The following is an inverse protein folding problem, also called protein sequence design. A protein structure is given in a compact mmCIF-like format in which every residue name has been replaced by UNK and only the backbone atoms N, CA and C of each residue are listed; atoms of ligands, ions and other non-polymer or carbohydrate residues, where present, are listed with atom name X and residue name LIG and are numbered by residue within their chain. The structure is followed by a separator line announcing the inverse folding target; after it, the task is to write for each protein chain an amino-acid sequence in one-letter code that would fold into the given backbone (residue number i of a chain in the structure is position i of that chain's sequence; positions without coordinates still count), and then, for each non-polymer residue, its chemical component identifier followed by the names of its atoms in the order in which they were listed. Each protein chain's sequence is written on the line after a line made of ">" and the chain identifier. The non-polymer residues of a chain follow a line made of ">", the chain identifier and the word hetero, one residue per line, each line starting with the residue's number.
data_IF_001189645878
#
_entry.id   IF_001189645878
#
_cell.length_a   1.000
_cell.length_b   1.000
_cell.length_c   1.000
_cell.angle_alpha   90.00
_cell.angle_beta   90.00
_cell.angle_gamma   90.00
#
_symmetry.space_group_name_H-M   'P 1'
#
loop_
_entity.id
_entity.type
_entity.pdbx_description
1 polymer ?
#
# COMPACT_ATOMS: atom_id res chain seq x y z
N UNK A 1 -2.47 16.18 11.19
CA UNK A 1 -2.50 14.89 9.86
C UNK A 1 -1.17 14.36 11.05
N UNK A 2 -0.99 13.10 11.28
CA UNK A 2 -0.04 12.47 12.35
C UNK A 2 -0.12 12.17 13.41
N UNK A 3 0.06 10.92 14.18
CA UNK A 3 0.12 10.69 15.46
C UNK A 3 0.29 12.32 16.33
N UNK A 4 -0.93 12.17 17.14
CA UNK A 4 -0.49 13.43 18.06
C UNK A 4 -1.39 12.88 19.52
N UNK A 5 0.08 12.99 20.54
CA UNK A 5 -0.58 12.91 21.78
C UNK A 5 -1.21 14.90 22.48
N UNK A 6 -1.97 14.69 23.62
CA UNK A 6 -2.59 15.53 24.11
C UNK A 6 -1.46 16.11 24.77
N UNK A 7 -0.86 17.00 24.93
CA UNK A 7 -0.10 17.18 25.74
C UNK A 7 -0.35 18.80 26.90
N UNK A 8 -0.52 18.27 28.00
CA UNK A 8 -1.35 19.16 29.62
C UNK A 8 -2.46 19.53 28.69
N UNK A 9 -2.91 20.52 28.99
CA UNK A 9 -4.32 21.34 28.23
C UNK A 9 -4.79 21.72 27.41
N UNK A 10 -3.32 22.54 26.80
CA UNK A 10 -3.24 23.04 25.01
C UNK A 10 -2.29 23.09 24.26
N UNK A 11 -1.61 21.88 25.01
CA UNK A 11 -0.81 21.72 23.77
C UNK A 11 -1.06 20.09 22.91
N UNK A 12 -0.23 19.95 21.77
CA UNK A 12 -0.05 18.94 20.99
C UNK A 12 1.55 18.03 20.53
N UNK A 13 1.79 16.88 20.97
CA UNK A 13 2.86 16.86 20.95
C UNK A 13 2.46 15.58 19.99
N UNK A 14 3.64 15.42 18.37
CA UNK A 14 3.71 15.00 17.90
C UNK A 14 4.85 14.12 16.57
N UNK A 15 5.15 13.09 16.82
CA UNK A 15 6.45 12.79 16.00
C UNK A 15 6.18 12.25 14.85
N UNK A 16 7.06 12.50 13.78
CA UNK A 16 6.60 12.27 12.59
C UNK A 16 8.15 11.35 12.12
N UNK A 17 8.54 10.19 11.66
CA UNK A 17 9.74 9.83 11.37
C UNK A 17 10.10 8.59 9.98
N UNK A 18 10.45 8.95 9.39
CA UNK A 18 10.93 8.48 8.25
C UNK A 18 11.76 7.61 7.80
N UNK A 19 12.46 6.76 7.74
CA UNK A 19 13.70 5.80 7.00
C UNK A 19 12.92 4.56 6.85
N UNK A 20 13.88 4.51 5.92
CA UNK A 20 13.32 2.53 5.00
C UNK A 20 14.76 2.65 4.09
N UNK A 21 15.36 1.21 4.27
CA UNK A 21 16.00 0.50 3.48
C UNK A 21 15.86 -0.26 2.25
N UNK A 22 16.67 -0.21 1.06
CA UNK A 22 16.27 -0.76 -0.12
C UNK A 22 17.34 -1.95 -0.66
N UNK A 23 17.12 -3.11 -0.90
CA UNK A 23 18.33 -3.34 -1.59
C UNK A 23 17.64 -4.42 -2.93
N UNK A 24 18.79 -4.98 -3.32
CA UNK A 24 18.43 -5.74 -5.01
C UNK A 24 18.75 -7.06 -4.56
N UNK A 25 17.96 -7.73 -3.97
CA UNK A 25 18.04 -9.25 -3.59
C UNK A 25 18.46 -10.36 -5.09
N UNK A 26 17.79 -9.84 -5.84
CA UNK A 26 18.36 -10.71 -7.46
C UNK A 26 18.20 -9.36 -8.60
N UNK A 27 18.69 -9.69 -9.23
CA UNK A 27 18.67 -9.05 -11.18
C UNK A 27 17.20 -8.04 -11.46
N UNK A 28 16.49 -8.59 -10.75
CA UNK A 28 14.91 -7.93 -11.34
C UNK A 28 13.76 -8.18 -10.08
N UNK A 29 14.75 -8.07 -8.80
CA UNK A 29 13.78 -8.15 -7.42
C UNK A 29 14.02 -7.19 -6.75
N UNK A 30 13.78 -5.59 -6.11
CA UNK A 30 14.10 -5.34 -5.22
C UNK A 30 13.18 -5.02 -3.91
N UNK A 31 13.48 -5.44 -2.40
CA UNK A 31 12.96 -5.34 -1.49
C UNK A 31 13.26 -3.93 -0.72
N UNK A 32 11.82 -3.23 -0.34
CA UNK A 32 11.93 -2.21 0.67
C UNK A 32 11.52 -2.56 1.77
N UNK A 33 12.18 -2.35 3.20
CA UNK A 33 11.40 -2.11 4.47
C UNK A 33 11.72 -0.80 5.04
N UNK A 34 10.99 -0.17 5.75
CA UNK A 34 11.17 0.72 6.52
C UNK A 34 9.44 1.10 7.09
N UNK A 35 9.28 2.60 7.60
CA UNK A 35 8.57 3.39 7.86
C UNK A 35 8.29 4.59 6.66
N UNK A 36 7.70 5.04 5.53
CA UNK A 36 7.10 5.86 4.95
C UNK A 36 5.62 6.04 4.28
N UNK A 37 5.24 7.07 3.24
CA UNK A 37 3.86 6.77 2.37
C UNK A 37 5.08 5.65 1.49
N UNK A 38 3.67 5.20 0.77
CA UNK A 38 3.59 4.31 -0.71
C UNK A 38 2.79 4.78 -1.33
N UNK A 39 2.75 4.75 -2.85
CA UNK A 39 2.16 5.07 -3.79
C UNK A 39 1.70 3.76 -4.91
N UNK A 40 0.75 3.72 -5.01
CA UNK A 40 0.79 2.70 -6.27
C UNK A 40 -0.14 3.05 -7.35
N UNK A 41 -0.56 2.52 -8.24
CA UNK A 41 -1.23 2.88 -9.66
C UNK A 41 -0.86 4.22 -10.07
N UNK A 42 -2.10 4.57 -11.67
CA UNK A 42 -1.74 5.23 -12.45
C UNK A 42 -2.63 6.92 -11.80
N UNK A 43 -2.13 8.42 -11.58
CA UNK A 43 -2.90 9.32 -11.01
C UNK A 43 -2.39 9.77 -9.94
N UNK A 44 -2.94 11.35 -9.60
CA UNK A 44 -2.20 12.09 -8.78
C UNK A 44 -3.29 11.53 -7.41
N UNK A 45 -4.32 11.12 -7.27
CA UNK A 45 -5.14 10.19 -6.22
C UNK A 45 -5.18 8.70 -6.27
N UNK A 46 -4.17 7.74 -6.68
CA UNK A 46 -4.74 7.21 -6.81
C UNK A 46 -5.25 5.99 -5.91
N UNK A 47 -6.82 5.14 -6.35
CA UNK A 47 -7.45 4.57 -5.71
C UNK A 47 -7.07 3.27 -5.14
N UNK A 48 -5.69 2.75 -5.58
CA UNK A 48 -5.21 1.68 -5.31
C UNK A 48 -4.26 2.09 -3.90
N UNK A 49 -3.69 2.91 -3.82
CA UNK A 49 -2.88 3.21 -2.79
C UNK A 49 -2.81 4.90 -2.98
N UNK A 50 -2.96 6.18 -2.45
CA UNK A 50 -2.41 7.35 -2.49
C UNK A 50 -1.68 7.68 -1.20
N UNK A 51 -0.24 8.28 -1.64
CA UNK A 51 0.63 8.78 -0.84
C UNK A 51 -0.24 10.03 0.41
N UNK A 52 -1.40 10.24 0.18
CA UNK A 52 -2.05 11.03 0.98
C UNK A 52 -2.70 10.93 2.40
N UNK A 53 -1.93 9.45 2.65
CA UNK A 53 -2.15 8.70 3.85
C UNK A 53 -0.93 9.14 5.20
N UNK A 54 -0.93 8.79 6.14
CA UNK A 54 0.20 8.74 7.33
C UNK A 54 1.42 8.37 6.76
N UNK A 55 2.68 7.83 7.39
CA UNK A 55 3.23 7.54 7.75
C UNK A 55 3.19 5.79 7.84
N UNK A 56 3.46 4.86 7.51
CA UNK A 56 2.94 3.57 7.98
C UNK A 56 4.68 2.43 7.81
N UNK A 57 4.59 1.29 8.84
CA UNK A 57 5.98 0.45 8.52
C UNK A 57 5.00 0.11 7.33
N UNK A 58 5.88 -0.83 6.36
CA UNK A 58 5.74 -1.56 5.13
C UNK A 58 7.10 -2.35 4.82
N UNK A 59 6.88 -3.47 4.11
CA UNK A 59 7.54 -4.24 3.19
C UNK A 59 7.16 -4.31 2.03
N UNK A 60 7.65 -4.22 1.16
CA UNK A 60 7.32 -3.88 -0.41
C UNK A 60 8.50 -4.91 -1.42
N UNK A 61 7.99 -5.19 -2.00
CA UNK A 61 8.43 -6.49 -2.61
C UNK A 61 8.06 -6.08 -4.78
N UNK A 62 9.02 -5.53 -5.35
CA UNK A 62 9.22 -5.32 -6.55
C UNK A 62 10.09 -5.84 -7.30
N UNK A 63 9.39 -6.56 -8.42
CA UNK A 63 10.15 -7.39 -9.69
C UNK A 63 9.54 -6.50 -11.04
N UNK A 64 10.74 -6.58 -11.53
CA UNK A 64 10.30 -5.87 -12.80
C UNK A 64 11.11 -6.74 -14.17
N UNK A 65 10.59 -7.37 -14.64
CA UNK A 65 11.21 -7.83 -15.86
C UNK A 65 10.69 -7.34 -17.00
N UNK A 66 11.25 -6.59 -18.33
CA UNK A 66 11.12 -6.28 -19.62
C UNK A 66 10.20 -5.26 -19.23
N UNK A 67 8.99 -5.50 -19.80
CA UNK A 67 7.71 -4.09 -19.25
C UNK A 67 6.68 -4.05 -18.82
N UNK A 68 7.24 -5.24 -17.89
CA UNK A 68 6.07 -5.85 -16.81
C UNK A 68 6.50 -5.51 -15.41
N UNK A 69 6.07 -4.60 -14.61
CA UNK A 69 6.31 -4.53 -12.89
C UNK A 69 5.34 -5.04 -11.84
N UNK A 70 5.84 -5.86 -11.25
CA UNK A 70 4.64 -6.61 -10.00
C UNK A 70 5.16 -5.75 -8.97
N UNK A 71 4.40 -5.22 -8.06
CA UNK A 71 4.85 -4.54 -6.67
C UNK A 71 3.59 -5.69 -5.78
N UNK A 72 4.07 -6.21 -4.72
CA UNK A 72 3.80 -6.51 -3.51
C UNK A 72 3.63 -5.67 -2.13
N UNK A 73 2.75 -5.14 -1.84
CA UNK A 73 2.88 -4.13 -0.70
C UNK A 73 1.98 -4.90 0.48
N UNK A 74 3.02 -4.38 1.50
CA UNK A 74 2.92 -5.56 2.70
C UNK A 74 2.55 -3.99 3.84
N UNK A 75 1.25 -4.16 4.48
CA UNK A 75 1.92 -2.78 5.51
C UNK A 75 0.89 -2.93 7.09
N UNK A 76 1.45 -2.44 8.16
CA UNK A 76 0.87 -2.12 8.98
C UNK A 76 0.45 -0.71 9.57
N UNK A 77 -0.85 -0.47 9.88
CA UNK A 77 -1.62 0.69 9.66
C UNK A 77 -2.42 0.68 11.03
N UNK A 78 -2.09 2.07 11.83
CA UNK A 78 -2.60 2.27 12.74
C UNK A 78 -3.99 2.37 12.80
N UNK A 79 -4.98 2.19 13.22
CA UNK A 79 -6.85 2.70 12.96
C UNK A 79 -7.34 3.53 14.29
N UNK A 80 -6.93 4.59 13.56
CA UNK A 80 -8.08 5.54 14.43
C UNK A 80 -7.52 5.48 15.78
N UNK A 81 -7.32 6.97 16.54
CA UNK A 81 -7.57 8.50 16.09
C UNK A 81 -7.36 9.07 17.46
N UNK A 82 -7.92 9.35 18.44
CA UNK A 82 -8.66 9.41 19.80
C UNK A 82 -7.97 8.70 20.71
N UNK A 83 -6.86 9.49 21.15
CA UNK A 83 -6.78 8.63 22.84
C UNK A 83 -6.91 9.47 23.93
N UNK A 84 -7.54 8.71 24.65
CA UNK A 84 -7.74 9.11 26.07
C UNK A 84 -6.38 8.35 26.48
N UNK A 85 -5.26 8.92 27.07
CA UNK A 85 -4.03 8.38 27.81
C UNK A 85 -3.67 6.87 27.49
N UNK A 86 -2.16 6.41 27.21
CA UNK A 86 -1.27 5.93 27.34
C UNK A 86 -2.25 4.43 26.99
N UNK A 87 -3.24 4.38 26.10
CA UNK A 87 -3.32 2.92 25.34
C UNK A 87 -2.65 2.80 24.13
N UNK A 88 -2.36 1.11 23.51
CA UNK A 88 -2.36 0.68 22.52
C UNK A 88 -3.65 1.39 21.40
N UNK A 89 -2.85 1.99 20.17
CA UNK A 89 -3.64 1.85 18.85
C UNK A 89 -4.37 0.59 18.41
N UNK A 90 -5.74 0.53 18.28
CA UNK A 90 -5.59 -0.94 16.93
C UNK A 90 -4.47 -0.88 15.72
N UNK A 91 -4.48 -1.86 15.71
CA UNK A 91 -3.69 -1.94 14.21
C UNK A 91 -4.52 -2.48 13.30
N UNK A 92 -4.86 -2.13 12.13
CA UNK A 92 -5.06 -2.17 10.65
C UNK A 92 -4.01 -2.94 9.94
N UNK A 93 -3.84 -3.36 8.90
CA UNK A 93 -2.93 -4.18 8.00
C UNK A 93 -3.54 -4.71 6.84
N UNK A 94 -2.92 -4.70 5.88
CA UNK A 94 -3.03 -4.13 4.32
C UNK A 94 -1.80 -4.99 3.38
N UNK A 95 -2.60 -5.72 2.51
CA UNK A 95 -1.57 -6.04 1.74
C UNK A 95 -2.45 -6.33 0.26
N UNK A 96 -1.28 -5.31 -0.37
CA UNK A 96 -2.16 -4.72 -2.12
C UNK A 96 -1.36 -5.78 -2.97
N UNK A 97 -1.16 -6.04 -4.04
CA UNK A 97 -0.89 -6.60 -5.71
C UNK A 97 -0.98 -4.93 -6.52
N UNK A 98 -0.40 -4.94 -7.20
CA UNK A 98 -0.07 -4.46 -8.10
C UNK A 98 0.98 -5.13 -9.23
N UNK A 99 -0.12 -5.17 -10.49
CA UNK A 99 0.71 -5.35 -12.17
C UNK A 99 0.62 -4.55 -13.27
N UNK A 100 1.53 -3.99 -12.55
CA UNK A 100 1.73 -3.25 -14.10
C UNK A 100 2.37 -3.72 -15.53
N UNK A 101 1.79 -2.99 -17.05
CA UNK A 101 2.01 -3.47 -18.20
C UNK A 101 2.36 -2.14 -19.09
N UNK A 102 3.48 -1.68 -19.28
CA UNK A 102 4.04 -0.74 -20.46
C UNK A 102 3.73 -1.15 -21.92
N UNK A 103 2.67 -1.30 -22.25
CA UNK A 103 2.07 -2.19 -23.44
C UNK A 103 2.36 -1.61 -24.74
N UNK A 104 2.98 0.08 -24.48
CA UNK A 104 3.54 0.83 -25.76
C UNK A 104 4.25 2.00 -24.76
N UNK A 105 5.24 2.54 -25.48
CA UNK A 105 5.32 3.49 -25.09
C UNK A 105 5.03 4.89 -24.55
N UNK A 106 3.64 4.59 -24.84
CA UNK A 106 2.98 5.96 -24.55
C UNK A 106 1.82 5.36 -23.61
N UNK A 107 1.21 3.73 -23.72
CA UNK A 107 0.18 3.38 -22.74
C UNK A 107 0.88 2.27 -21.84
N UNK A 108 0.32 2.42 -20.45
CA UNK A 108 0.72 1.80 -19.48
C UNK A 108 -0.96 1.24 -18.87
N UNK A 109 -1.27 0.11 -18.39
CA UNK A 109 -2.04 -0.35 -18.09
C UNK A 109 -2.06 -1.24 -16.84
N UNK A 110 -2.81 -1.58 -15.79
CA UNK A 110 -2.24 -1.69 -14.30
C UNK A 110 -3.73 -2.71 -13.68
N UNK A 111 -3.31 -3.54 -12.91
CA UNK A 111 -4.67 -4.63 -12.48
C UNK A 111 -3.93 -4.48 -11.01
N UNK A 112 -4.78 -3.96 -9.87
CA UNK A 112 -4.45 -4.25 -8.66
C UNK A 112 -5.57 -4.66 -7.95
N UNK A 113 -5.14 -5.51 -6.97
CA UNK A 113 -5.95 -6.24 -5.49
C UNK A 113 -5.62 -5.83 -4.79
N UNK A 114 -6.31 -5.44 -3.87
CA UNK A 114 -6.14 -5.12 -1.93
C UNK A 114 -6.89 -5.76 -1.09
N UNK A 115 -6.70 -5.90 -0.11
CA UNK A 115 -6.96 -6.25 1.28
C UNK A 115 -6.76 -5.50 2.31
N UNK A 116 -7.80 -5.14 3.08
CA UNK A 116 -7.83 -4.33 4.63
C UNK A 116 -8.01 -5.19 5.43
N UNK A 117 -7.61 -5.40 6.53
CA UNK A 117 -8.13 -6.25 7.91
C UNK A 117 -7.25 -6.34 8.90
N UNK A 118 -8.57 -6.35 9.75
CA UNK A 118 -7.92 -6.63 11.63
C UNK A 118 -7.91 -7.74 12.26
N UNK A 119 -6.70 -7.47 12.66
CA UNK A 119 -6.57 -9.02 13.62
C UNK A 119 -6.18 -8.61 15.03
N UNK A 120 -6.18 -9.27 16.23
CA UNK A 120 -6.15 -9.13 17.71
C UNK A 120 -4.66 -9.74 17.84
N UNK A 121 -4.13 -10.72 16.91
CA UNK A 121 -2.99 -11.81 17.15
C UNK A 121 -2.15 -11.01 16.64
N UNK A 122 -1.81 -9.66 15.23
CA UNK A 122 -1.41 -9.61 14.44
C UNK A 122 -1.25 -9.45 13.04
N UNK A 123 -0.53 -9.93 11.93
CA UNK A 123 -0.89 -10.04 10.31
C UNK A 123 -1.38 -11.23 10.08
N UNK A 124 -1.98 -11.51 9.40
CA UNK A 124 -2.81 -12.33 8.95
C UNK A 124 -1.62 -13.29 7.64
N UNK A 125 -0.59 -14.20 8.10
CA UNK A 125 0.20 -14.59 7.46
C UNK A 125 -0.37 -15.09 5.90
N UNK A 126 -1.27 -15.43 5.47
CA UNK A 126 -1.78 -16.14 4.30
C UNK A 126 -1.52 -14.63 3.30
N UNK A 127 -1.85 -13.60 3.73
CA UNK A 127 -1.89 -12.41 3.32
C UNK A 127 -0.48 -12.05 2.74
N UNK A 128 0.07 -12.73 2.83
CA UNK A 128 1.69 -12.44 2.66
C UNK A 128 2.02 -13.45 0.95
N UNK A 129 1.12 -14.10 0.48
CA UNK A 129 1.43 -14.99 -0.13
C UNK A 129 1.27 -14.15 -1.43
N UNK A 130 2.15 -13.71 -2.27
CA UNK A 130 2.66 -12.51 -3.21
C UNK A 130 1.85 -12.88 -4.72
N UNK A 131 1.48 -14.54 -4.93
CA UNK A 131 0.50 -14.88 -6.37
C UNK A 131 -0.52 -15.04 -6.04
N UNK A 132 -1.23 -15.12 -4.70
CA UNK A 132 -2.96 -15.76 -4.64
C UNK A 132 -3.69 -14.33 -4.54
N UNK A 133 -4.79 -14.77 -5.50
CA UNK A 133 -5.95 -13.90 -5.43
C UNK A 133 -6.41 -13.52 -3.69
N UNK A 134 -6.39 -12.05 -3.58
CA UNK A 134 -6.75 -12.11 -1.75
C UNK A 134 -8.28 -12.51 -1.48
N UNK A 135 -9.23 -12.74 -2.51
CA UNK A 135 -10.28 -13.07 -2.76
C UNK A 135 -10.88 -14.28 -2.18
N UNK A 136 -9.68 -14.96 -2.94
CA UNK A 136 -9.83 -16.48 -2.44
C UNK A 136 -9.30 -17.12 -1.34
N UNK A 137 -8.61 -15.92 -0.50
CA UNK A 137 -7.88 -16.51 0.95
C UNK A 137 -9.28 -15.41 2.01
N UNK A 138 -10.01 -14.66 1.60
CA UNK A 138 -10.95 -14.22 2.27
C UNK A 138 -11.98 -15.28 2.53
N UNK A 139 -12.38 -16.07 1.53
CA UNK A 139 -13.26 -16.69 1.10
C UNK A 139 -12.71 -18.18 2.36
N UNK A 140 -11.19 -18.27 2.14
CA UNK A 140 -11.32 -19.63 2.85
C UNK A 140 -11.11 -19.10 4.19
N UNK A 141 -10.80 -18.06 4.76
CA UNK A 141 -10.84 -17.35 5.92
C UNK A 141 -12.35 -17.70 6.44
N UNK A 142 -13.11 -17.78 6.16
CA UNK A 142 -14.78 -17.37 6.40
C UNK A 142 -14.75 -15.37 7.16
N UNK A 143 -13.91 -14.54 6.31
CA UNK A 143 -13.51 -12.99 7.11
C UNK A 143 -14.51 -12.16 6.88
N UNK A 144 -14.98 -10.99 7.20
CA UNK A 144 -15.27 -9.68 6.63
C UNK A 144 -14.13 -8.68 6.14
N UNK A 145 -13.37 -9.49 5.74
CA UNK A 145 -12.16 -8.60 5.19
C UNK A 145 -12.58 -7.84 4.08
N UNK A 146 -11.84 -6.73 3.81
CA UNK A 146 -12.28 -5.19 2.99
C UNK A 146 -11.53 -5.84 1.83
N UNK A 147 -11.71 -6.84 0.62
CA UNK A 147 -10.89 -7.04 -0.45
C UNK A 147 -11.74 -6.05 -1.93
N UNK A 148 -10.90 -5.38 -2.23
CA UNK A 148 -10.67 -5.13 -3.67
C UNK A 148 -10.09 -5.60 -4.63
N UNK A 149 -10.92 -5.13 -5.46
CA UNK A 149 -10.24 -5.35 -7.05
C UNK A 149 -10.16 -3.84 -7.76
N UNK A 150 -9.61 -3.60 -8.61
CA UNK A 150 -9.39 -2.40 -9.31
C UNK A 150 -8.22 -2.26 -11.07
N UNK A 151 -8.55 -1.52 -11.79
CA UNK A 151 -7.49 -1.59 -13.31
C UNK A 151 -7.44 -0.46 -13.21
N UNK A 152 -6.22 0.50 -13.78
CA UNK A 152 -5.75 1.38 -13.91
C UNK A 152 -4.89 1.53 -15.07
N UNK A 153 -4.91 2.50 -15.39
CA UNK A 153 -4.39 2.92 -16.89
C UNK A 153 -3.80 4.48 -17.22
N UNK A 154 -2.82 4.87 -17.76
CA UNK A 154 -1.97 5.64 -18.57
C UNK A 154 -1.67 5.72 -19.83
N UNK A 155 -1.86 7.47 -20.49
CA UNK A 155 -1.57 7.54 -21.89
C UNK A 155 -1.22 8.69 -21.94
N UNK A 156 0.78 8.55 -22.51
CA UNK A 156 1.45 9.45 -22.60
C UNK A 156 0.67 10.22 -24.21
N UNK A 157 0.63 11.25 -24.32
CA UNK A 157 -0.03 11.93 -25.43
C UNK A 157 0.98 13.11 -25.97
N UNK A 158 1.75 12.86 -27.20
CA UNK A 158 2.22 13.61 -28.04
C UNK A 158 3.39 14.12 -26.75
N UNK A 159 4.15 13.87 -26.12
CA UNK A 159 5.14 14.00 -24.79
C UNK A 159 4.50 15.06 -23.49
N UNK A 160 3.29 15.88 -23.95
CA UNK A 160 2.92 17.28 -23.00
C UNK A 160 1.40 16.66 -22.31
N UNK A 161 0.59 15.73 -22.49
CA UNK A 161 -0.16 15.58 -22.17
C UNK A 161 0.11 13.68 -21.35
N UNK A 162 -0.76 13.90 -20.27
CA UNK A 162 -0.76 12.60 -19.60
C UNK A 162 -2.27 12.34 -18.90
N UNK A 163 -2.53 11.27 -19.84
CA UNK A 163 -4.58 11.20 -19.28
C UNK A 163 -4.87 9.74 -18.57
N UNK A 164 -5.00 9.72 -17.57
CA UNK A 164 -5.30 8.52 -16.38
C UNK A 164 -6.67 8.39 -16.20
N UNK A 165 -6.81 6.82 -15.99
CA UNK A 165 -8.00 6.74 -15.50
C UNK A 165 -7.95 5.38 -14.36
N UNK A 166 -8.88 5.08 -13.70
CA UNK A 166 -9.13 4.09 -12.53
C UNK A 166 -10.54 4.02 -12.40
N UNK A 167 -10.30 2.57 -12.58
CA UNK A 167 -11.73 1.34 -12.10
C UNK A 167 -11.69 0.56 -10.73
#
# INVERSE_FOLDING_TARGET
>A
EGYYKTYKTTGIDFLSAKGYFDFTAAKFITIQFGTDKNFLGNGIRSLALSDFSEEYLFLKLQTQVWKIRYQNLFVDMTADFTREADQLLPKKYGAIHHLSLNATNFLNVGVWESVVFQRNDGYELQYLNPIIFYRSVEQLLGSPDNVMLGLDMRVNLFRHVSVYGQF
#
